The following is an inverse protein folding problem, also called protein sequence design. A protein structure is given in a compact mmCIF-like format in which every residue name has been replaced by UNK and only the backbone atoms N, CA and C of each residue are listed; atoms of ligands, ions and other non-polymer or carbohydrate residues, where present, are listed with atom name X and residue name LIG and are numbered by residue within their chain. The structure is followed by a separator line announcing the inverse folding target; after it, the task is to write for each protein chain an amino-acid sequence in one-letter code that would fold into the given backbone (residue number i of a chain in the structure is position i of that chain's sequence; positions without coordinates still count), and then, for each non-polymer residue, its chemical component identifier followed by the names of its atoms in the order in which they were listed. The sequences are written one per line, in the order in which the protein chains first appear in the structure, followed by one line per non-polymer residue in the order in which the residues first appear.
data_IF_465023255243
#
_entry.id   IF_465023255243
#
_cell.length_a   1.000
_cell.length_b   1.000
_cell.length_c   1.000
_cell.angle_alpha   90.00
_cell.angle_beta   90.00
_cell.angle_gamma   90.00
#
_symmetry.space_group_name_H-M   'P 1'
#
loop_
_entity.id
_entity.type
_entity.pdbx_description
1 polymer ?
#
# COMPACT_ATOMS: atom_id res chain seq x y z
N UNK A 1 -22.61 3.07 -19.54
CA UNK A 1 -21.57 3.47 -19.87
C UNK A 1 -20.06 3.06 -19.30
N UNK A 2 -20.06 3.86 -17.51
CA UNK A 2 -18.98 3.29 -17.14
C UNK A 2 -18.95 1.60 -16.83
N UNK A 3 -19.42 0.79 -16.45
CA UNK A 3 -19.82 -0.75 -16.37
C UNK A 3 -18.40 -0.84 -17.42
N UNK A 4 -18.77 -0.47 -18.75
CA UNK A 4 -17.90 -1.05 -20.05
C UNK A 4 -16.72 -0.45 -19.95
N UNK A 5 -16.75 0.70 -20.10
CA UNK A 5 -15.28 1.83 -19.40
C UNK A 5 -14.33 0.78 -18.67
N UNK A 6 -15.03 0.39 -17.57
CA UNK A 6 -13.75 -0.01 -16.59
C UNK A 6 -13.80 -1.19 -16.77
N UNK A 7 -14.83 -2.28 -17.27
CA UNK A 7 -13.80 -3.88 -18.04
C UNK A 7 -13.00 -3.36 -19.31
N UNK A 8 -13.23 -2.50 -20.08
CA UNK A 8 -12.19 -2.56 -20.82
C UNK A 8 -10.88 -1.67 -20.42
N UNK A 9 -10.89 -0.52 -19.78
CA UNK A 9 -9.52 -0.31 -19.07
C UNK A 9 -9.09 -1.28 -17.94
N UNK A 10 -9.45 -2.49 -17.32
CA UNK A 10 -9.01 -3.44 -16.38
C UNK A 10 -8.32 -4.27 -18.11
N UNK A 11 -9.21 -4.95 -18.51
CA UNK A 11 -8.65 -5.98 -19.53
C UNK A 11 -7.34 -5.53 -20.53
N UNK A 12 -7.15 -4.02 -20.36
CA UNK A 12 -6.25 -3.25 -21.22
C UNK A 12 -5.00 -3.48 -20.10
N UNK A 13 -5.12 -3.19 -19.04
CA UNK A 13 -4.29 -3.18 -18.02
C UNK A 13 -3.90 -5.08 -17.81
N UNK A 14 -4.42 -5.93 -17.47
CA UNK A 14 -4.22 -6.85 -17.85
C UNK A 14 -2.83 -7.45 -19.17
N UNK A 15 -3.59 -6.68 -20.53
CA UNK A 15 -2.43 -7.32 -21.00
C UNK A 15 -1.63 -6.58 -21.26
N UNK A 16 -1.89 -5.30 -20.44
CA UNK A 16 0.23 -4.81 -20.84
C UNK A 16 1.06 -5.29 -19.33
N UNK A 17 -0.14 -6.09 -18.82
CA UNK A 17 0.88 -6.78 -17.52
C UNK A 17 1.47 -7.77 -18.14
N UNK A 18 1.05 -8.65 -18.88
CA UNK A 18 1.24 -9.65 -20.06
C UNK A 18 2.07 -9.50 -20.67
N UNK A 19 1.82 -8.75 -21.27
CA UNK A 19 3.15 -7.77 -22.40
C UNK A 19 4.22 -7.88 -22.18
N UNK A 20 4.50 -7.21 -20.07
CA UNK A 20 5.50 -7.11 -20.31
C UNK A 20 6.49 -8.07 -19.82
N UNK A 21 5.65 -9.42 -19.95
CA UNK A 21 7.08 -10.71 -19.77
C UNK A 21 7.29 -10.91 -21.56
N UNK A 22 6.49 -10.34 -22.40
CA UNK A 22 6.87 -10.82 -23.69
C UNK A 22 7.93 -9.62 -24.54
N UNK A 23 8.33 -10.47 -25.51
CA UNK A 23 9.14 -9.57 -26.42
C UNK A 23 8.59 -8.80 -27.47
N UNK A 24 8.97 -7.33 -26.88
CA UNK A 24 8.75 -6.32 -27.83
C UNK A 24 8.36 -6.63 -29.46
N UNK A 25 6.84 -6.91 -30.10
CA UNK A 25 6.87 -6.77 -31.32
C UNK A 25 6.73 -5.51 -32.04
N UNK A 26 7.62 -4.74 -32.75
CA UNK A 26 6.88 -3.80 -33.18
C UNK A 26 5.62 -3.38 -34.01
N UNK A 27 4.81 -4.30 -34.16
CA UNK A 27 3.60 -4.54 -34.75
C UNK A 27 2.36 -4.54 -33.98
N UNK A 28 3.02 -5.02 -32.46
CA UNK A 28 2.35 -4.76 -31.50
C UNK A 28 1.46 -3.06 -31.24
N UNK A 29 -0.03 -3.04 -30.59
CA UNK A 29 -0.88 -2.24 -30.16
C UNK A 29 -1.02 -1.76 -28.64
N UNK A 30 -0.11 -2.84 -28.45
CA UNK A 30 -0.05 -2.72 -26.86
C UNK A 30 0.91 -2.70 -26.57
N UNK A 31 1.59 -2.09 -25.70
CA UNK A 31 2.99 -1.66 -25.34
C UNK A 31 2.94 -2.27 -23.79
N UNK A 32 4.01 -3.09 -23.10
CA UNK A 32 4.03 -3.48 -21.94
C UNK A 32 4.23 -2.54 -21.17
N UNK A 33 3.80 -3.12 -19.49
CA UNK A 33 4.60 -1.78 -18.74
C UNK A 33 6.29 -1.30 -18.04
N UNK A 34 6.83 -0.72 -18.72
CA UNK A 34 7.75 -0.18 -17.88
C UNK A 34 8.07 -0.22 -16.11
N UNK A 35 7.42 0.74 -16.13
CA UNK A 35 7.46 0.10 -13.93
C UNK A 35 6.06 0.32 -13.40
N UNK A 36 6.52 -0.17 -12.07
CA UNK A 36 4.86 -0.10 -10.81
C UNK A 36 4.42 1.31 -11.24
N UNK A 37 4.58 2.30 -11.31
CA UNK A 37 4.02 4.01 -11.09
C UNK A 37 3.34 3.43 -12.39
N UNK A 38 3.30 2.94 -13.50
CA UNK A 38 2.73 2.94 -14.92
C UNK A 38 1.56 2.09 -14.19
N UNK A 39 1.50 1.43 -13.72
CA UNK A 39 0.60 0.77 -13.16
C UNK A 39 -0.71 1.40 -11.89
N UNK A 40 0.59 1.74 -11.22
CA UNK A 40 -0.34 2.47 -10.35
C UNK A 40 -1.14 3.96 -10.83
N UNK A 41 -0.69 4.42 -11.82
CA UNK A 41 -1.55 5.58 -12.45
C UNK A 41 -2.56 4.90 -13.01
N UNK A 42 -2.46 3.96 -13.94
CA UNK A 42 -3.72 3.35 -14.41
C UNK A 42 -4.71 2.91 -13.70
N UNK A 43 -4.10 2.27 -12.20
CA UNK A 43 -5.14 1.87 -11.68
C UNK A 43 -5.92 2.74 -10.90
N UNK A 44 -4.81 3.77 -10.48
CA UNK A 44 -5.58 5.24 -10.13
C UNK A 44 -6.57 5.80 -10.53
N UNK A 45 -6.09 6.20 -11.79
CA UNK A 45 -7.45 6.85 -12.76
C UNK A 45 -8.58 5.83 -12.83
N UNK A 46 -8.41 4.79 -12.64
CA UNK A 46 -9.79 3.84 -12.90
C UNK A 46 -10.57 4.24 -11.48
N UNK A 47 -9.68 3.69 -10.34
CA UNK A 47 -10.84 4.37 -8.73
C UNK A 47 -11.50 5.33 -8.88
N UNK A 48 -10.58 6.97 -9.83
CA UNK A 48 -11.22 7.93 -9.80
C UNK A 48 -12.69 8.12 -10.38
N UNK A 49 -12.62 7.55 -11.82
CA UNK A 49 -14.05 7.27 -12.96
C UNK A 49 -14.76 6.67 -11.77
N UNK A 50 -14.15 5.22 -10.99
CA UNK A 50 -15.50 4.22 -10.50
C UNK A 50 -16.10 5.04 -9.06
N UNK A 51 -15.05 5.45 -8.05
CA UNK A 51 -15.52 6.78 -7.36
C UNK A 51 -16.50 7.80 -7.67
N UNK A 52 -16.29 8.87 -8.68
CA UNK A 52 -17.19 9.49 -8.91
C UNK A 52 -18.37 8.78 -9.62
N UNK A 53 -18.68 7.41 -9.89
CA UNK A 53 -19.67 6.62 -10.27
C UNK A 53 -20.97 6.74 -9.77
N UNK A 54 -20.63 7.28 -8.17
CA UNK A 54 -21.20 6.65 -6.92
C UNK A 54 -22.30 6.07 -7.23
N UNK A 55 -21.83 4.74 -7.61
CA UNK A 55 -22.76 3.57 -7.99
C UNK A 55 -22.13 2.32 -7.14
N UNK A 56 -22.60 1.99 -6.11
CA UNK A 56 -21.70 0.84 -4.87
C UNK A 56 -21.81 -0.32 -5.41
N UNK A 57 -22.73 -0.75 -6.29
CA UNK A 57 -22.98 -2.17 -7.01
C UNK A 57 -22.22 -2.50 -7.80
N UNK A 58 -21.72 -1.16 -8.59
CA UNK A 58 -20.54 -1.15 -9.23
C UNK A 58 -18.88 -0.70 -8.93
N UNK A 59 -18.86 0.13 -7.86
CA UNK A 59 -17.87 0.21 -7.45
C UNK A 59 -17.76 -0.96 -6.83
N UNK A 60 -18.19 -1.55 -5.75
CA UNK A 60 -17.40 -2.82 -4.86
C UNK A 60 -16.89 -4.19 -5.61
N UNK A 61 -17.62 -4.42 -6.57
CA UNK A 61 -16.80 -5.47 -7.60
C UNK A 61 -15.74 -5.56 -8.20
N UNK A 62 -15.77 -3.70 -8.95
CA UNK A 62 -14.80 -3.59 -9.75
C UNK A 62 -13.10 -2.83 -8.15
N UNK A 63 -13.35 -2.46 -7.68
CA UNK A 63 -12.21 -2.26 -6.46
C UNK A 63 -12.35 -3.16 -5.82
N UNK A 64 -12.47 -4.29 -5.51
CA UNK A 64 -12.21 -5.65 -5.18
C UNK A 64 -11.24 -6.32 -5.88
N UNK A 65 -11.57 -6.12 -7.72
CA UNK A 65 -10.55 -6.44 -8.83
C UNK A 65 -9.52 -6.45 -8.70
N UNK A 66 -9.26 -4.01 -8.91
CA UNK A 66 -8.41 -3.51 -9.03
C UNK A 66 -7.22 -4.08 -7.63
N UNK A 67 -8.15 -4.41 -6.10
CA UNK A 67 -6.93 -4.67 -5.27
C UNK A 67 -6.24 -5.94 -5.17
N UNK A 68 -6.81 -7.04 -6.14
CA UNK A 68 -6.70 -8.18 -6.42
C UNK A 68 -5.70 -8.43 -7.39
N UNK A 69 -6.13 -7.54 -8.49
CA UNK A 69 -5.00 -7.12 -9.81
C UNK A 69 -3.49 -6.87 -9.14
N UNK A 70 -4.15 -5.61 -7.81
CA UNK A 70 -2.36 -4.99 -7.49
C UNK A 70 -1.95 -5.95 -6.81
N UNK A 71 -2.16 -6.70 -6.29
CA UNK A 71 -1.22 -7.58 -5.32
C UNK A 71 -0.78 -9.07 -6.12
N UNK A 72 -1.10 -9.20 -7.73
CA UNK A 72 -0.28 -9.62 -8.43
C UNK A 72 0.46 -8.80 -9.35
N UNK A 73 0.34 -8.12 -9.42
CA UNK A 73 1.06 -7.36 -10.40
C UNK A 73 2.23 -6.27 -9.91
N UNK A 74 2.27 -5.93 -8.31
CA UNK A 74 3.31 -5.84 -7.38
C UNK A 74 4.52 -6.20 -7.56
N UNK A 75 4.38 -7.63 -7.08
CA UNK A 75 5.34 -8.29 -7.05
C UNK A 75 6.55 -8.63 -8.36
N UNK A 76 5.64 -8.13 -9.60
CA UNK A 76 6.61 -8.42 -11.34
C UNK A 76 7.27 -7.05 -10.88
N UNK A 77 7.36 -6.41 -10.57
CA UNK A 77 8.08 -4.94 -10.69
C UNK A 77 8.89 -4.83 -9.72
N UNK A 78 9.98 -3.40 -9.44
CA UNK A 78 10.83 -3.23 -8.97
C UNK A 78 9.49 -2.02 -7.79
N UNK A 79 9.94 -2.43 -6.33
CA UNK A 79 9.50 -0.94 -5.71
C UNK A 79 8.82 0.09 -6.00
N UNK A 80 7.83 1.20 -6.01
CA UNK A 80 7.56 2.07 -6.48
C UNK A 80 6.58 2.66 -4.87
N UNK A 81 7.73 2.83 -3.81
CA UNK A 81 6.82 2.97 -3.01
C UNK A 81 5.51 4.49 -2.87
N UNK A 82 6.38 5.84 -3.45
CA UNK A 82 5.46 6.90 -3.70
C UNK A 82 4.42 6.55 -3.84
N UNK A 83 3.88 5.77 -5.71
CA UNK A 83 2.82 5.62 -6.50
C UNK A 83 2.07 4.43 -5.26
N UNK A 84 2.72 3.29 -4.97
CA UNK A 84 1.65 2.47 -4.54
C UNK A 84 0.90 2.90 -2.96
N UNK A 85 1.73 3.99 -2.19
CA UNK A 85 1.06 4.24 -1.24
C UNK A 85 0.05 5.69 -1.82
N UNK A 86 -0.36 6.47 -2.47
CA UNK A 86 -1.15 6.86 -3.27
C UNK A 86 -2.22 6.09 -3.30
N UNK A 87 -1.74 5.19 -4.49
CA UNK A 87 -2.94 3.84 -4.62
C UNK A 87 -3.89 4.12 -3.70
N UNK A 88 -2.88 2.85 -2.78
CA UNK A 88 -3.28 2.14 -1.54
C UNK A 88 -4.51 3.27 -0.71
N UNK A 89 -4.04 4.76 -0.02
CA UNK A 89 -4.42 5.53 0.50
C UNK A 89 -5.44 5.66 -0.23
N UNK A 90 -6.10 5.90 -1.95
CA UNK A 90 -7.31 5.88 -2.06
C UNK A 90 -8.13 4.64 -2.13
N UNK A 91 -7.95 3.50 -2.41
CA UNK A 91 -8.59 2.26 -2.01
C UNK A 91 -9.09 2.49 -0.97
N UNK A 92 -8.14 2.72 0.13
CA UNK A 92 -8.39 2.57 1.61
C UNK A 92 -9.40 3.50 1.87
N UNK A 93 -9.73 4.64 1.46
CA UNK A 93 -10.95 5.71 1.63
C UNK A 93 -12.32 5.33 1.18
N UNK A 94 -12.04 4.63 -0.59
CA UNK A 94 -13.25 3.92 -1.31
C UNK A 94 -13.20 3.26 -0.14
N UNK A 95 -12.97 2.25 0.48
CA UNK A 95 -13.31 0.70 0.87
C UNK A 95 -14.20 1.22 2.35
N UNK A 96 -13.48 1.68 3.06
CA UNK A 96 -13.69 2.33 4.20
C UNK A 96 -15.37 3.32 4.05
N UNK A 97 -15.58 4.22 3.23
CA UNK A 97 -16.34 4.91 3.11
C UNK A 97 -17.70 4.25 2.43
N UNK A 98 -17.21 3.12 1.51
CA UNK A 98 -18.14 1.41 1.43
C UNK A 98 -18.57 1.38 2.27
N UNK A 99 -17.69 0.44 3.08
CA UNK A 99 -17.74 -0.57 4.47
C UNK A 99 -19.16 0.69 5.81
N UNK A 100 -19.10 1.92 5.60
CA UNK A 100 -20.28 2.51 6.65
C UNK A 100 -21.23 3.48 5.51
N UNK A 101 -21.39 3.73 4.50
CA UNK A 101 -21.97 4.40 3.63
C UNK A 101 -22.15 5.47 4.13
N UNK A 102 -20.80 5.80 3.92
CA UNK A 102 -20.35 7.80 4.01
C UNK A 102 -19.30 7.79 4.05
N UNK A 103 -18.96 9.21 3.14
CA UNK A 103 -17.62 9.72 2.77
C UNK A 103 -16.86 9.54 4.30
N UNK A 104 -15.52 8.89 4.70
CA UNK A 104 -15.00 9.37 5.69
C UNK A 104 -14.32 10.36 6.11
N UNK A 105 -14.29 10.92 5.33
CA UNK A 105 -13.80 12.75 5.84
C UNK A 105 -14.43 13.81 5.72
N UNK A 106 -15.60 13.45 4.98
CA UNK A 106 -16.78 14.69 4.54
C UNK A 106 -17.57 13.98 5.56
N UNK A 107 -17.84 12.72 5.88
CA UNK A 107 -19.27 12.53 7.08
C UNK A 107 -20.81 12.55 6.00
N UNK A 108 -20.36 12.74 4.91
CA UNK A 108 -21.33 12.67 4.07
C UNK A 108 -22.81 11.48 3.76
N UNK A 109 -23.51 11.49 3.72
CA UNK A 109 -24.27 9.74 3.02
C UNK A 109 -23.48 9.85 1.51
N UNK A 110 -23.20 8.67 1.27
CA UNK A 110 -22.78 7.86 -0.33
C UNK A 110 -24.02 7.76 -0.83
N UNK A 111 -24.20 8.05 -2.12
CA UNK A 111 -25.07 8.26 -3.11
C UNK A 111 -25.03 6.62 -2.84
N UNK A 112 -26.37 6.14 -3.51
CA UNK A 112 -26.79 4.81 -3.04
C UNK A 112 -27.38 4.14 -1.71
N UNK A 113 -26.78 4.33 -0.69
CA UNK A 113 -26.88 3.93 0.63
C UNK A 113 -28.06 5.03 1.70
N UNK A 114 -28.78 5.67 0.61
CA UNK A 114 -30.33 6.59 1.40
C UNK A 114 -30.88 5.33 2.38
N UNK A 115 -30.97 3.98 1.86
CA UNK A 115 -31.77 3.20 2.38
C UNK A 115 -30.80 1.99 3.59
N UNK A 116 -30.13 2.68 4.11
CA UNK A 116 -29.01 2.17 4.65
C UNK A 116 -27.76 1.37 4.12
N UNK A 117 -27.44 0.66 4.72
CA UNK A 117 -26.06 0.02 4.47
C UNK A 117 -26.18 -1.58 3.31
N UNK A 118 -27.65 -1.58 3.10
CA UNK A 118 -28.33 -2.69 1.89
C UNK A 118 -27.22 -2.24 0.66
N UNK A 119 -27.30 -1.52 0.11
CA UNK A 119 -26.14 -1.03 -0.80
C UNK A 119 -25.04 -1.39 -0.69
N UNK A 120 -24.77 -1.13 0.46
CA UNK A 120 -22.88 -1.78 0.65
C UNK A 120 -22.39 -2.65 0.35
N UNK A 121 -21.68 -3.46 0.97
CA UNK A 121 -20.87 -4.23 1.13
C UNK A 121 -21.39 -5.30 1.57
N UNK A 122 -21.70 -6.52 0.92
CA UNK A 122 -22.38 -7.79 1.55
C UNK A 122 -21.74 -8.65 2.31
N UNK A 123 -21.95 -9.17 3.44
CA UNK A 123 -20.91 -10.42 4.06
C UNK A 123 -19.93 -10.90 3.28
N UNK A 124 -20.36 -11.40 1.56
CA UNK A 124 -18.83 -12.09 1.16
C UNK A 124 -18.09 -10.89 0.56
N UNK A 125 -18.46 -10.02 -0.12
CA UNK A 125 -17.31 -8.83 -0.19
C UNK A 125 -16.83 -8.14 1.18
N UNK A 126 -16.83 -8.36 2.08
CA UNK A 126 -16.38 -8.20 2.86
C UNK A 126 -15.32 -8.75 3.56
N UNK A 127 -15.86 -10.20 3.15
CA UNK A 127 -14.23 -10.92 3.81
C UNK A 127 -13.68 -11.38 2.58
N UNK A 128 -13.76 -10.95 1.59
CA UNK A 128 -13.08 -10.69 0.63
C UNK A 128 -11.99 -9.48 0.58
N UNK A 129 -12.63 -8.26 0.75
CA UNK A 129 -11.97 -7.19 0.83
C UNK A 129 -11.15 -6.98 2.41
N UNK A 130 -11.67 -7.89 3.43
CA UNK A 130 -10.52 -8.35 4.72
C UNK A 130 -9.50 -9.15 4.26
N UNK A 131 -9.37 -10.58 3.54
CA UNK A 131 -8.60 -11.15 2.53
C UNK A 131 -7.42 -9.96 1.88
N UNK A 132 -8.02 -9.55 1.28
CA UNK A 132 -6.97 -8.45 -0.15
C UNK A 132 -6.33 -7.92 1.09
N UNK A 133 -6.96 -6.76 2.13
CA UNK A 133 -6.20 -5.98 2.62
C UNK A 133 -5.06 -6.42 3.40
N UNK A 134 -5.53 -7.84 3.94
CA UNK A 134 -4.45 -8.35 5.13
C UNK A 134 -3.30 -8.87 3.90
N UNK A 135 -3.69 -9.56 3.17
CA UNK A 135 -2.40 -9.67 2.35
C UNK A 135 -1.76 -9.04 1.58
N UNK A 136 -1.98 -7.76 1.15
CA UNK A 136 -1.92 -6.58 0.43
C UNK A 136 -0.63 -5.85 2.05
N UNK A 137 -1.08 -5.72 2.88
CA UNK A 137 -0.05 -5.06 3.96
C UNK A 137 0.89 -6.19 4.36
N UNK A 138 0.75 -7.50 3.72
CA UNK A 138 1.91 -8.27 4.40
C UNK A 138 2.75 -7.91 3.41
N UNK A 139 2.36 -8.48 1.93
CA UNK A 139 3.10 -8.00 0.79
C UNK A 139 3.79 -6.68 0.94
N UNK A 140 3.13 -5.89 1.35
CA UNK A 140 3.84 -3.89 1.40
C UNK A 140 4.87 -4.76 1.98
N UNK A 141 4.78 -5.10 3.37
CA UNK A 141 6.07 -5.15 3.96
C UNK A 141 7.21 -5.74 3.65
N UNK A 142 6.96 -7.31 3.21
CA UNK A 142 7.90 -7.63 2.51
C UNK A 142 8.43 -7.55 1.39
N UNK A 143 8.12 -6.64 0.67
CA UNK A 143 8.59 -5.78 -0.49
C UNK A 143 9.63 -4.90 -0.52
N UNK A 144 9.20 -3.90 0.73
CA UNK A 144 9.57 -3.11 1.53
C UNK A 144 10.89 -2.99 2.13
N UNK A 145 10.80 -4.26 3.04
CA UNK A 145 11.78 -4.37 4.05
C UNK A 145 13.03 -5.50 3.47
N UNK A 146 12.59 -5.83 2.41
CA UNK A 146 13.51 -6.44 1.24
C UNK A 146 14.04 -6.11 0.25
N UNK A 147 13.64 -4.70 -0.12
CA UNK A 147 14.11 -3.46 -1.00
C UNK A 147 15.68 -3.42 -0.70
N UNK A 148 16.06 -3.31 0.77
CA UNK A 148 17.07 -3.06 1.23
C UNK A 148 18.10 -3.93 0.87
N UNK A 149 17.91 -5.47 0.57
CA UNK A 149 19.35 -6.20 0.29
C UNK A 149 19.71 -6.31 -1.46
N UNK A 150 19.34 -5.63 -2.27
CA UNK A 150 19.34 -5.44 -3.53
C UNK A 150 20.49 -4.50 -3.95
N UNK A 151 20.36 -3.37 -3.24
CA UNK A 151 21.58 -2.19 -3.53
C UNK A 151 22.64 -2.38 -3.07
N UNK A 152 23.27 -3.30 -2.78
CA UNK A 152 24.57 -3.95 -2.21
C UNK A 152 25.62 -4.86 -3.11
N UNK A 153 25.23 -4.92 -4.01
CA UNK A 153 25.57 -6.11 -4.91
C UNK A 153 26.15 -5.58 -6.12
N UNK A 154 26.67 -4.39 -6.61
CA UNK A 154 27.14 -4.05 -7.93
C UNK A 154 28.18 -3.01 -7.61
N UNK A 155 29.00 -2.92 -7.01
CA UNK A 155 30.28 -1.68 -6.79
C UNK A 155 31.83 -2.29 -6.63
N UNK A 156 31.89 -3.53 -6.56
CA UNK A 156 33.49 -3.59 -6.25
C UNK A 156 33.92 -4.53 -7.88
N UNK A 157 33.99 -3.94 -8.76
CA UNK A 157 35.21 -4.10 -9.81
C UNK A 157 36.08 -3.57 -9.41
N UNK A 158 37.96 -4.14 -9.12
CA UNK A 158 38.78 -4.14 -8.60
C UNK A 158 39.26 -3.02 -9.58
N UNK A 159 40.43 -2.32 -9.99
CA UNK A 159 41.63 -1.57 -10.59
C UNK A 159 42.18 -0.85 -9.83
N UNK A 160 43.09 -2.03 -9.27
CA UNK A 160 44.66 -1.44 -8.58
C UNK A 160 45.36 -0.42 -9.62
N UNK A 161 45.89 0.68 -9.50
CA UNK A 161 47.09 0.74 -9.84
C UNK A 161 47.69 2.28 -9.06
N UNK A 162 48.85 1.60 -8.92
CA UNK A 162 50.03 2.35 -7.97
C UNK A 162 50.36 3.37 -8.80
N UNK A 163 50.68 4.52 -8.09
CA UNK A 163 51.94 5.32 -8.81
C UNK A 163 51.86 6.56 -7.47
N UNK A 164 53.33 6.55 -6.87
CA UNK A 164 53.97 7.59 -5.91
C UNK A 164 53.66 8.88 -6.15
N UNK A 165 53.59 9.55 -5.86
CA UNK A 165 54.38 11.23 -6.22
C UNK A 165 53.98 12.45 -4.59
N UNK A 166 55.13 12.53 -3.79
CA UNK A 166 55.69 13.19 -3.08
C UNK A 166 55.14 15.00 -3.07
N UNK A 167 54.43 15.43 -2.34
CA UNK A 167 54.72 16.96 -2.21
C UNK A 167 54.07 17.62 -1.32
N UNK A 168 54.91 17.87 -0.20
CA UNK A 168 55.26 18.51 1.03
C UNK A 168 54.64 19.74 0.91
N UNK A 169 53.95 20.11 2.08
CA UNK A 169 53.09 21.63 2.28
C UNK A 169 53.02 21.46 3.57
N UNK A 170 53.82 21.78 4.59
CA UNK A 170 53.69 21.85 6.08
C UNK A 170 52.30 23.50 6.49
N UNK A 171 51.49 23.11 6.98
CA UNK A 171 51.06 24.22 7.90
C UNK A 171 50.78 24.33 9.08
N UNK A 172 51.33 24.20 10.28
CA UNK A 172 51.53 24.06 11.43
C UNK A 172 50.83 25.19 12.54
N UNK A 173 50.25 23.94 13.89
CA UNK A 173 49.82 25.05 14.84
C UNK A 173 48.34 24.68 15.22
N UNK A 174 47.80 24.72 15.74
CA UNK A 174 47.72 24.59 17.10
C UNK A 174 47.73 23.55 18.24
N UNK A 175 48.23 23.51 18.91
CA UNK A 175 47.65 21.65 19.99
C UNK A 175 47.80 22.52 21.39
N UNK A 176 46.75 22.46 22.15
CA UNK A 176 46.55 22.19 23.79
C UNK A 176 45.82 20.91 24.04
N UNK A 177 47.05 19.96 24.88
CA UNK A 177 46.66 19.10 25.30
C UNK A 177 45.99 18.93 26.32
N UNK A 178 45.24 18.12 27.31
CA UNK A 178 45.26 17.23 28.26
C UNK A 178 43.67 16.58 27.97
N UNK A 179 43.72 15.62 28.58
CA UNK A 179 43.78 14.27 28.98
C UNK A 179 42.61 13.41 29.82
N UNK A 180 42.44 12.74 29.99
CA UNK A 180 41.29 11.82 30.82
C UNK A 180 40.03 12.13 31.35
N UNK A 181 38.76 11.44 31.00
CA UNK A 181 38.38 10.42 32.10
C UNK A 181 36.87 10.06 31.39
N UNK A 182 36.83 8.60 31.66
CA UNK A 182 35.75 8.14 31.63
C UNK A 182 34.66 8.37 31.50
N UNK A 183 33.75 8.51 30.38
CA UNK A 183 32.39 8.99 29.79
C UNK A 183 32.00 8.39 28.53
N UNK A 184 31.29 7.18 28.57
CA UNK A 184 30.52 6.59 28.01
C UNK A 184 29.57 7.46 26.55
N UNK A 185 30.51 7.60 25.94
CA UNK A 185 30.17 8.81 24.92
C UNK A 185 29.16 7.96 24.05
N UNK A 186 27.73 7.69 23.99
CA UNK A 186 26.60 7.53 23.34
C UNK A 186 27.08 8.12 22.27
N UNK A 187 27.31 7.63 21.24
CA UNK A 187 27.70 8.27 19.83
C UNK A 187 26.08 8.53 19.44
N UNK A 188 25.79 9.91 19.92
CA UNK A 188 24.55 10.89 18.80
C UNK A 188 24.59 10.34 17.59
N UNK A 189 24.22 9.33 17.09
CA UNK A 189 24.19 9.01 15.70
C UNK A 189 23.06 9.74 15.40
N UNK A 190 23.86 11.05 14.79
CA UNK A 190 22.44 11.93 13.96
C UNK A 190 22.46 10.73 12.71
N UNK A 191 21.20 10.75 13.13
CA UNK A 191 20.01 10.02 11.58
C UNK A 191 20.56 10.18 10.37
N UNK A 192 20.73 10.07 9.70
CA UNK A 192 21.52 9.75 8.17
C UNK A 192 20.22 10.09 7.35
N UNK A 193 20.42 10.93 6.73
CA UNK A 193 18.48 11.01 5.83
C UNK A 193 18.44 9.93 5.17
N UNK A 194 18.98 8.48 5.32
CA UNK A 194 18.82 7.31 4.43
C UNK A 194 18.03 7.14 5.81
N UNK A 195 18.32 7.13 6.96
CA UNK A 195 17.60 6.47 8.22
C UNK A 195 16.46 6.83 8.30
N UNK A 196 16.10 8.29 7.95
CA UNK A 196 14.97 9.16 8.20
C UNK A 196 13.91 8.55 6.90
N UNK A 197 13.86 8.34 5.74
CA UNK A 197 13.12 7.88 4.48
C UNK A 197 12.98 6.17 4.74
N UNK A 198 13.56 5.63 5.47
CA UNK A 198 13.31 4.57 5.77
C UNK A 198 12.16 4.42 6.64
N UNK A 199 12.16 5.06 7.98
CA UNK A 199 11.16 5.43 9.47
C UNK A 199 10.35 5.65 8.62
N UNK A 200 10.66 6.61 7.55
CA UNK A 200 8.69 7.15 7.25
C UNK A 200 8.52 6.25 6.53
N UNK A 201 8.67 5.10 5.35
CA UNK A 201 8.14 4.12 4.54
C UNK A 201 7.68 3.07 5.06
N UNK A 202 8.14 2.56 6.80
CA UNK A 202 7.72 1.54 7.37
C UNK A 202 7.00 2.37 8.24
N UNK A 203 6.26 3.48 8.46
CA UNK A 203 5.28 4.19 8.94
C UNK A 203 4.15 4.69 8.07
N UNK A 204 4.67 4.72 6.68
CA UNK A 204 3.24 4.49 5.88
C UNK A 204 3.04 2.95 5.33
N UNK A 205 4.01 2.08 5.48
CA UNK A 205 3.35 0.56 5.55
C UNK A 205 2.42 0.06 6.90
N UNK A 206 2.47 0.73 8.06
CA UNK A 206 1.80 0.34 8.89
C UNK A 206 0.71 1.27 9.06
N UNK A 207 0.06 2.27 7.91
CA UNK A 207 -0.90 3.11 7.87
C UNK A 207 -1.93 2.33 6.97
N UNK A 208 -1.32 1.54 5.90
CA UNK A 208 -1.63 0.91 4.46
C UNK A 208 -3.31 -0.10 5.03
N UNK A 209 -4.22 0.40 4.51
CA UNK A 209 -5.44 0.05 4.65
C UNK A 209 -6.18 0.38 6.15
N UNK A 210 -5.67 0.88 6.63
CA UNK A 210 -6.16 1.69 8.77
C UNK A 210 -7.58 1.56 8.40
N UNK A 211 -7.78 2.37 7.83
CA UNK A 211 -9.48 2.95 7.67
C UNK A 211 -10.60 1.67 7.65
N UNK A 212 -10.30 1.24 6.38
CA UNK A 212 -10.63 -0.10 5.83
C UNK A 212 -10.59 -1.48 7.26
N UNK A 213 -9.76 -1.77 7.81
CA UNK A 213 -9.52 -2.48 8.43
C UNK A 213 -10.43 -2.22 9.93
N UNK A 214 -10.63 -1.08 10.35
CA UNK A 214 -11.30 -0.27 11.71
C UNK A 214 -12.94 -1.17 11.04
N UNK A 215 -13.57 -0.45 9.48
CA UNK A 215 -14.56 -0.49 9.31
C UNK A 215 -14.91 -1.96 9.44
N UNK A 216 -13.92 -3.22 8.29
CA UNK A 216 -14.47 -4.10 8.46
C UNK A 216 -14.71 -5.16 9.83
N UNK A 217 -13.92 -4.47 11.34
CA UNK A 217 -13.74 -5.31 12.21
C UNK A 217 -15.52 -4.69 13.09
N UNK A 218 -15.71 -3.38 12.73
CA UNK A 218 -16.73 -3.00 12.89
C UNK A 218 -18.11 -3.67 12.82
N UNK A 219 -18.28 -4.24 11.15
CA UNK A 219 -18.71 -4.71 10.65
C UNK A 219 -19.16 -6.35 10.52
N UNK A 220 -18.05 -7.16 10.32
CA UNK A 220 -17.92 -8.65 10.28
C UNK A 220 -17.81 -8.95 11.96
N UNK A 221 -18.07 -8.74 12.94
CA UNK A 221 -17.25 -8.62 14.22
C UNK A 221 -15.83 -9.00 14.68
N UNK A 222 -15.13 -8.54 15.24
CA UNK A 222 -13.55 -9.26 15.27
C UNK A 222 -13.15 -10.75 15.92
N UNK A 223 -12.36 -11.32 14.80
CA UNK A 223 -12.45 -12.48 15.50
C UNK A 223 -10.70 -12.34 15.90
N UNK A 224 -10.45 -10.96 16.33
CA UNK A 224 -8.93 -11.19 17.05
C UNK A 224 -9.25 -10.80 18.70
N UNK A 225 -10.27 -11.03 18.65
CA UNK A 225 -10.63 -11.01 20.52
C UNK A 225 -11.31 -12.22 20.72
N UNK A 226 -10.70 -12.91 20.97
CA UNK A 226 -11.57 -14.29 21.37
C UNK A 226 -11.93 -14.36 22.55
N UNK A 227 -13.35 -13.70 22.73
CA UNK A 227 -14.34 -14.20 24.14
C UNK A 227 -15.19 -14.93 23.12
N UNK A 228 -15.41 -16.17 23.27
CA UNK A 228 -16.22 -17.18 23.49
C UNK A 228 -17.40 -16.17 24.39
N UNK A 229 -18.14 -15.91 24.48
CA UNK A 229 -19.77 -15.80 25.28
C UNK A 229 -20.32 -16.19 24.82
N UNK A 230 -20.99 -17.47 25.04
CA UNK A 230 -22.58 -17.88 24.02
C UNK A 230 -23.52 -16.95 24.70
N UNK A 231 -23.52 -16.52 23.42
CA UNK A 231 -25.26 -15.44 23.86
C UNK A 231 -26.18 -16.41 24.53
N UNK A 232 -26.32 -16.86 25.38
CA UNK A 232 -27.49 -17.56 26.24
C UNK A 232 -28.31 -16.50 26.99
N UNK A 233 -29.20 -15.73 26.91
CA UNK A 233 -30.16 -15.33 27.23
C UNK A 233 -30.98 -14.49 26.24
N UNK A 234 -31.82 -15.32 25.67
CA UNK A 234 -33.12 -14.50 25.55
C UNK A 234 -34.18 -14.49 26.21
N UNK A 235 -34.33 -13.64 27.04
CA UNK A 235 -35.41 -12.70 27.61
C UNK A 235 -37.32 -13.07 26.88
N UNK A 236 -37.79 -14.48 26.64
CA UNK A 236 -38.98 -14.36 26.36
C UNK A 236 -39.82 -13.71 27.40
N UNK A 237 -39.83 -12.69 26.71
CA UNK A 237 -41.14 -11.30 27.25
C UNK A 237 -42.43 -12.37 27.08
N UNK A 238 -43.16 -13.30 27.81
CA UNK A 238 -44.29 -13.45 28.16
C UNK A 238 -45.40 -12.33 28.06
N UNK A 239 -46.26 -12.08 27.49
CA UNK A 239 -47.07 -10.97 27.35
C UNK A 239 -48.33 -12.36 27.63
N UNK A 240 -49.15 -12.33 28.84
CA UNK A 240 -50.81 -12.67 28.32
C UNK A 240 -51.55 -11.26 27.97
N UNK A 241 -52.78 -11.97 27.26
CA UNK A 241 -53.54 -11.28 27.50
C UNK A 241 -54.96 -11.92 26.39
#
# INVERSE_FOLDING_TARGET
MVRRFAEERLLNTSRRYVKKFGNPEPTDTVVGFANFSEVCRELDSLVDVLWVSATPSLQIPFLLKLASDFTQYVRSFPPAPRATFALLRKLDHCFASLLCGQDIDTKESLPGFENGLRGGMSVTDMVRCRSLVEQTRVLMMEILSGADEQEEEDDEEEEEDEDEDDVDMDLARDATRAASDTGQARRIRTPTTWDIDEERLHMDAARIYEHTIVQLGTRLGDPLTGDNVPDNDVPRCRMQD
#
